data_IF_543918125397
#
_entry.id   IF_543918125397
#
_cell.length_a   1.000
_cell.length_b   1.000
_cell.length_c   1.000
_cell.angle_alpha   90.00
_cell.angle_beta   90.00
_cell.angle_gamma   90.00
#
_symmetry.space_group_name_H-M   'P 1'
#
loop_
_entity.id
_entity.type
_entity.pdbx_description
1 polymer ?
#
# COMPACT_ATOMS: atom_id res chain seq x y z
N UNK A 1 19.77 28.94 -1.23
CA UNK A 1 20.20 29.95 -1.03
C UNK A 1 21.56 29.86 -1.23
N UNK A 2 22.31 31.01 -2.30
CA UNK A 2 23.56 31.23 -2.46
C UNK A 2 23.95 32.81 -2.42
N UNK A 3 24.63 32.88 -1.76
CA UNK A 3 24.67 34.91 -1.15
C UNK A 3 26.31 34.76 -2.32
N UNK A 4 26.43 35.60 -3.05
CA UNK A 4 27.54 36.01 -3.55
C UNK A 4 28.10 37.31 -3.75
N UNK A 5 29.53 37.35 -3.13
CA UNK A 5 29.90 38.85 -2.49
C UNK A 5 31.30 38.98 -3.02
N UNK A 6 32.02 40.27 -3.21
CA UNK A 6 32.94 40.84 -3.45
C UNK A 6 34.14 41.05 -2.54
N UNK A 7 35.21 40.53 -2.27
CA UNK A 7 36.12 40.90 -1.38
C UNK A 7 37.08 42.19 -0.99
N UNK A 8 36.67 42.91 -1.61
CA UNK A 8 37.16 44.87 -2.00
C UNK A 8 36.71 45.16 -0.77
N UNK A 9 37.36 46.02 -0.43
CA UNK A 9 36.97 46.94 1.26
C UNK A 9 35.68 48.26 0.74
N UNK A 10 35.84 48.50 -0.40
CA UNK A 10 34.43 49.43 -0.85
C UNK A 10 33.37 49.18 -1.02
N UNK A 11 33.04 47.16 -1.26
CA UNK A 11 31.99 46.50 -0.94
C UNK A 11 31.23 45.80 0.57
N UNK A 12 31.96 46.90 1.83
CA UNK A 12 32.03 46.39 3.12
C UNK A 12 30.63 46.44 3.76
N UNK A 13 30.03 47.37 3.12
CA UNK A 13 28.37 47.49 3.45
C UNK A 13 27.57 46.45 3.33
N UNK A 14 27.54 46.42 1.66
CA UNK A 14 27.13 45.94 1.01
C UNK A 14 27.03 44.30 1.08
N UNK A 15 28.20 43.78 1.25
CA UNK A 15 29.08 42.45 1.42
C UNK A 15 28.11 42.32 3.00
N UNK A 16 27.81 43.05 4.07
CA UNK A 16 27.86 42.57 5.51
C UNK A 16 26.14 42.69 5.04
N UNK A 17 25.43 43.65 4.54
CA UNK A 17 24.08 43.38 4.37
C UNK A 17 23.67 42.32 3.83
N UNK A 18 24.38 41.42 2.80
CA UNK A 18 23.98 40.37 1.74
C UNK A 18 24.13 38.83 2.84
N UNK A 19 25.17 39.31 3.54
CA UNK A 19 25.67 38.22 5.09
C UNK A 19 23.90 38.41 5.52
N UNK A 20 24.21 39.27 6.40
CA UNK A 20 22.73 39.47 6.92
C UNK A 20 21.53 38.99 6.50
N UNK A 21 20.96 39.17 5.55
CA UNK A 21 20.14 38.25 4.90
C UNK A 21 20.40 36.86 4.21
N UNK A 22 21.88 36.38 4.17
CA UNK A 22 22.09 35.07 3.89
C UNK A 22 21.59 34.25 5.42
N UNK A 23 21.57 34.71 6.38
CA UNK A 23 21.94 34.65 7.89
C UNK A 23 19.94 34.07 7.52
N UNK A 24 19.76 35.51 7.91
CA UNK A 24 17.95 34.98 7.88
C UNK A 24 17.49 34.26 7.12
N UNK A 25 18.13 33.84 6.01
CA UNK A 25 17.25 32.77 4.93
C UNK A 25 17.47 31.72 5.19
N UNK A 26 18.90 31.49 5.92
CA UNK A 26 19.31 29.96 6.14
C UNK A 26 18.18 29.40 7.46
N UNK A 27 17.92 30.23 8.73
CA UNK A 27 16.20 29.56 9.18
C UNK A 27 15.29 29.56 9.60
N UNK A 28 15.45 30.18 7.55
CA UNK A 28 13.31 29.54 7.17
C UNK A 28 13.11 27.97 7.17
N UNK A 29 12.33 27.52 7.76
CA UNK A 29 12.24 26.30 7.72
C UNK A 29 11.22 25.44 6.70
N UNK A 30 11.31 25.00 5.50
CA UNK A 30 9.95 24.80 4.69
C UNK A 30 9.76 23.49 5.22
N UNK A 31 8.55 23.29 4.63
CA UNK A 31 8.07 22.25 4.76
C UNK A 31 7.34 21.18 3.83
N UNK A 32 8.37 20.84 3.05
CA UNK A 32 8.23 20.25 2.09
C UNK A 32 7.23 18.98 1.86
N UNK A 33 6.38 19.10 0.86
CA UNK A 33 5.30 17.98 0.31
C UNK A 33 5.84 17.83 -0.99
N UNK A 34 5.61 16.51 -0.90
CA UNK A 34 5.76 15.73 -2.23
C UNK A 34 4.45 15.93 -3.35
N UNK A 35 4.25 16.74 -4.63
CA UNK A 35 3.68 17.55 -5.60
C UNK A 35 2.85 16.25 -6.00
N UNK A 36 1.89 15.68 -5.42
CA UNK A 36 1.03 14.80 -6.06
C UNK A 36 -0.18 15.17 -6.56
N UNK A 37 -0.70 14.48 -7.61
CA UNK A 37 -2.01 15.18 -7.94
C UNK A 37 -2.95 15.36 -7.28
N UNK A 38 -3.91 16.30 -6.89
CA UNK A 38 -4.90 16.11 -6.21
C UNK A 38 -6.01 14.98 -6.42
N UNK A 39 -5.86 14.40 -7.36
CA UNK A 39 -6.91 12.78 -7.85
C UNK A 39 -6.32 11.71 -7.59
N UNK A 40 -4.48 12.24 -7.61
CA UNK A 40 -3.92 10.29 -7.48
C UNK A 40 -3.83 10.42 -5.76
N UNK A 41 -3.93 11.72 -5.50
CA UNK A 41 -4.17 11.47 -3.87
C UNK A 41 -4.56 11.59 -2.76
N UNK A 42 -6.52 11.46 -4.00
CA UNK A 42 -7.67 11.20 -3.24
C UNK A 42 -7.28 9.91 -3.67
N UNK A 43 -7.49 9.25 -4.79
CA UNK A 43 -7.74 7.49 -5.21
C UNK A 43 -6.90 6.59 -4.35
N UNK A 44 -5.60 7.44 -3.84
CA UNK A 44 -4.75 6.83 -3.06
C UNK A 44 -5.41 6.30 -1.53
N UNK A 45 -5.97 7.52 -1.11
CA UNK A 45 -6.91 7.76 -0.24
C UNK A 45 -8.36 6.91 0.21
N UNK A 46 -8.88 6.56 -0.89
CA UNK A 46 -9.80 5.99 -1.09
C UNK A 46 -9.50 4.49 -0.99
N UNK A 47 -8.65 3.97 -1.94
CA UNK A 47 -8.06 3.22 -1.79
C UNK A 47 -7.67 2.19 -0.15
N UNK A 48 -7.49 3.07 0.36
CA UNK A 48 -6.71 2.53 1.90
C UNK A 48 -7.73 2.64 2.66
N UNK A 49 -8.53 3.95 2.40
CA UNK A 49 -9.85 3.30 3.03
C UNK A 49 -11.30 2.46 2.80
N UNK A 50 -10.83 1.97 1.65
CA UNK A 50 -11.63 0.79 1.25
C UNK A 50 -10.93 -0.69 1.92
N UNK A 51 -9.50 -0.55 1.67
CA UNK A 51 -8.83 -1.55 2.59
C UNK A 51 -9.09 -1.75 4.29
N UNK A 52 -9.38 -0.55 4.61
CA UNK A 52 -9.26 -0.84 6.37
C UNK A 52 -10.62 -0.75 6.39
N UNK A 53 -12.00 -0.63 5.56
CA UNK A 53 -13.27 -0.81 5.74
C UNK A 53 -13.55 -2.57 5.58
N UNK A 54 -12.79 -3.07 5.05
CA UNK A 54 -12.93 -4.50 4.19
C UNK A 54 -12.53 -5.63 5.58
N UNK A 55 -10.52 -4.91 5.91
CA UNK A 55 -10.09 -5.66 6.97
C UNK A 55 -11.23 -5.77 8.32
N UNK A 56 -12.18 -4.42 8.68
CA UNK A 56 -12.76 -4.91 9.75
C UNK A 56 -14.03 -5.64 9.59
N UNK A 57 -14.86 -5.29 8.30
CA UNK A 57 -15.36 -6.44 7.94
C UNK A 57 -15.36 -7.66 8.39
N UNK A 58 -14.07 -8.09 7.62
CA UNK A 58 -13.43 -9.42 8.07
C UNK A 58 -13.30 -9.93 9.12
N UNK A 59 -12.84 -8.76 9.71
CA UNK A 59 -12.48 -9.56 11.40
C UNK A 59 -14.18 -9.65 12.24
N UNK A 60 -15.06 -8.86 11.73
CA UNK A 60 -16.23 -8.80 12.32
C UNK A 60 -16.70 -10.18 11.90
N UNK A 61 -16.65 -10.36 10.39
CA UNK A 61 -17.53 -11.33 9.83
C UNK A 61 -16.63 -13.28 10.92
N UNK A 62 -14.99 -12.99 10.88
CA UNK A 62 -14.74 -14.30 11.60
C UNK A 62 -15.33 -14.44 13.31
N UNK A 63 -15.45 -12.88 14.03
CA UNK A 63 -15.99 -13.17 14.95
C UNK A 63 -17.52 -13.70 15.56
N UNK A 64 -18.21 -13.28 14.29
CA UNK A 64 -19.43 -14.13 14.25
C UNK A 64 -19.43 -15.16 13.64
N UNK A 65 -18.58 -16.43 12.86
CA UNK A 65 -19.08 -17.32 12.68
C UNK A 65 -19.09 -18.39 13.27
N UNK A 66 -20.19 -19.04 13.49
CA UNK A 66 -20.85 -20.27 14.27
C UNK A 66 -19.83 -21.49 14.22
N UNK A 67 -19.25 -21.96 15.29
CA UNK A 67 -18.69 -22.88 15.77
C UNK A 67 -19.31 -24.29 15.27
N UNK A 68 -19.15 -24.67 13.64
CA UNK A 68 -19.78 -26.03 13.08
C UNK A 68 -19.13 -27.28 14.25
N UNK A 69 -19.89 -27.95 15.07
CA UNK A 69 -19.80 -28.86 15.96
C UNK A 69 -20.06 -29.61 14.80
N UNK A 70 -18.65 -30.01 14.15
CA UNK A 70 -17.75 -31.14 13.70
C UNK A 70 -18.71 -32.91 13.84
N UNK A 71 -19.61 -33.21 13.32
CA UNK A 71 -20.59 -34.35 13.50
C UNK A 71 -19.71 -35.24 12.84
N UNK A 72 -18.58 -36.41 13.50
CA UNK A 72 -18.49 -37.31 12.96
C UNK A 72 -19.15 -37.92 12.41
N UNK A 73 -19.92 -38.29 11.45
CA UNK A 73 -20.64 -39.17 10.16
C UNK A 73 -19.25 -40.16 9.75
N UNK A 74 -19.59 -41.04 10.48
CA UNK A 74 -18.74 -42.22 9.97
C UNK A 74 -19.58 -42.98 8.77
N UNK A 75 -19.13 -43.44 7.41
CA UNK A 75 -19.77 -44.29 6.63
C UNK A 75 -18.77 -44.26 5.69
N UNK A 76 -18.15 -45.31 4.68
CA UNK A 76 -18.25 -46.66 4.05
C UNK A 76 -17.61 -45.87 2.64
N UNK A 77 -16.99 -47.12 2.06
CA UNK A 77 -16.07 -47.47 1.33
C UNK A 77 -16.56 -47.22 -0.27
N UNK A 78 -15.85 -45.55 -0.46
CA UNK A 78 -16.92 -45.57 -1.98
C UNK A 78 -15.29 -46.19 -2.95
N UNK A 79 -15.90 -47.04 -3.54
CA UNK A 79 -14.92 -48.42 -4.65
C UNK A 79 -14.75 -46.97 -5.73
N UNK A 80 -13.68 -46.72 -6.47
CA UNK A 80 -13.21 -45.60 -7.36
C UNK A 80 -13.81 -46.75 -8.81
N UNK A 81 -14.75 -46.90 -9.11
CA UNK A 81 -14.77 -47.26 -10.88
C UNK A 81 -13.97 -46.34 -11.69
N UNK A 82 -12.68 -46.81 -12.39
CA UNK A 82 -12.30 -45.89 -13.49
C UNK A 82 -12.19 -46.14 -14.38
N UNK A 83 -13.44 -45.49 -15.13
CA UNK A 83 -13.87 -45.58 -16.67
C UNK A 83 -12.50 -45.03 -17.67
N UNK A 84 -11.75 -45.89 -18.21
CA UNK A 84 -10.62 -45.55 -19.12
C UNK A 84 -11.50 -45.82 -21.00
N UNK A 85 -11.28 -44.97 -21.93
CA UNK A 85 -11.69 -44.75 -23.11
C UNK A 85 -10.32 -45.00 -23.93
N UNK A 86 -10.91 -47.00 -24.09
CA UNK A 86 -9.67 -47.19 -24.95
C UNK A 86 -10.61 -47.56 -26.29
N UNK A 87 -10.54 -47.26 -27.57
CA UNK A 87 -11.02 -47.84 -28.90
C UNK A 87 -12.75 -47.38 -28.45
N UNK A 88 -13.52 -46.53 -28.26
CA UNK A 88 -14.68 -46.23 -28.94
C UNK A 88 -15.57 -47.43 -28.08
N UNK A 89 -15.71 -48.46 -27.28
CA UNK A 89 -16.75 -48.69 -26.76
C UNK A 89 -16.91 -48.92 -25.51
N UNK A 90 -17.55 -47.96 -24.85
CA UNK A 90 -18.08 -48.41 -23.28
C UNK A 90 -18.17 -49.85 -22.90
N UNK A 91 -16.73 -50.64 -22.03
CA UNK A 91 -16.81 -52.13 -22.04
C UNK A 91 -17.16 -51.80 -20.18
N UNK A 92 -18.08 -52.25 -19.33
CA UNK A 92 -17.83 -52.60 -18.00
C UNK A 92 -17.14 -53.74 -17.47
N UNK A 93 -15.31 -53.94 -17.57
CA UNK A 93 -15.15 -55.35 -16.56
C UNK A 93 -15.24 -55.11 -15.36
N UNK A 94 -16.13 -55.89 -14.69
CA UNK A 94 -15.82 -56.31 -13.29
C UNK A 94 -14.87 -56.70 -12.34
#
# INVERSE_FOLDING_TARGET
>A
MVANIGPASYNYDETLNTLRYANRAKNIKNRPRINEDPKDALLRQYQSEIERLKSLLQQKAMSSAPRSIRSRRRKGARVRRKITLEDGELTNKN
#
